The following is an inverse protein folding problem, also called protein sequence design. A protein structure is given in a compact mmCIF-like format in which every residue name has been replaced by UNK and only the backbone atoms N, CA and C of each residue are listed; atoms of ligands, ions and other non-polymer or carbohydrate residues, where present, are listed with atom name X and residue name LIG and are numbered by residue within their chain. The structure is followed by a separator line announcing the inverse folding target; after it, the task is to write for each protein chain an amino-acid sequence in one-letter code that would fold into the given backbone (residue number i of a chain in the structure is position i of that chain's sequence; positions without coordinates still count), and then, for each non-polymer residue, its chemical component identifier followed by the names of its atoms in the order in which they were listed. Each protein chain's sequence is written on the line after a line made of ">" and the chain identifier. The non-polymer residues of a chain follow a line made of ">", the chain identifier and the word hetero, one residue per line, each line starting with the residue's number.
data_IF_241603344288
#
_entry.id   IF_241603344288
#
_cell.length_a   1.000
_cell.length_b   1.000
_cell.length_c   1.000
_cell.angle_alpha   90.00
_cell.angle_beta   90.00
_cell.angle_gamma   90.00
#
_symmetry.space_group_name_H-M   'P 1'
#
loop_
_entity.id
_entity.type
_entity.pdbx_description
1 polymer ?
#
# COMPACT_ATOMS: atom_id res chain seq x y z
N UNK A 1 10.75 -37.92 -17.57
CA UNK A 1 10.19 -36.04 -17.28
C UNK A 1 11.74 -35.52 -17.22
N UNK A 2 12.09 -34.40 -17.44
CA UNK A 2 12.71 -33.76 -17.53
C UNK A 2 12.84 -32.87 -15.89
N UNK A 3 14.09 -32.95 -15.42
CA UNK A 3 14.17 -32.15 -13.72
C UNK A 3 13.20 -31.51 -14.11
N UNK A 4 12.46 -31.18 -13.18
CA UNK A 4 11.24 -29.88 -12.77
C UNK A 4 12.05 -29.16 -12.47
N UNK A 5 11.99 -28.26 -12.85
CA UNK A 5 12.82 -26.98 -12.32
C UNK A 5 11.71 -26.63 -10.99
N UNK A 6 12.60 -26.72 -9.88
CA UNK A 6 12.00 -26.46 -8.68
C UNK A 6 11.41 -25.13 -9.14
N UNK A 7 9.98 -25.23 -8.33
CA UNK A 7 9.18 -23.33 -8.26
C UNK A 7 9.64 -23.24 -7.09
N UNK A 8 9.09 -21.63 -7.49
CA UNK A 8 8.93 -20.70 -5.73
C UNK A 8 7.63 -21.35 -5.39
N UNK A 9 7.84 -20.89 -3.80
CA UNK A 9 6.17 -20.84 -3.49
C UNK A 9 5.89 -19.63 -2.84
N UNK A 10 4.81 -19.12 -3.11
CA UNK A 10 4.47 -17.59 -3.22
C UNK A 10 3.42 -17.71 -1.77
N UNK A 11 3.51 -17.55 -0.62
CA UNK A 11 2.18 -17.73 0.11
C UNK A 11 1.40 -16.10 0.21
N UNK A 12 0.32 -16.21 -0.31
CA UNK A 12 -0.73 -15.00 -0.50
C UNK A 12 -0.63 -14.28 -1.71
N UNK A 13 -1.54 -14.20 -2.25
CA UNK A 13 -2.55 -13.47 -4.03
C UNK A 13 -2.98 -12.80 -3.99
N UNK A 14 -2.41 -11.89 -2.81
CA UNK A 14 -2.32 -10.17 -2.68
C UNK A 14 -1.48 -9.45 -3.48
N UNK A 15 -1.54 -8.35 -3.76
CA UNK A 15 -0.72 -7.64 -5.44
C UNK A 15 1.00 -7.85 -5.19
N UNK A 16 1.54 -8.18 -3.86
CA UNK A 16 2.88 -8.44 -3.86
C UNK A 16 3.19 -9.49 -3.90
N UNK A 17 2.33 -10.35 -3.63
CA UNK A 17 2.80 -11.80 -3.75
C UNK A 17 2.50 -12.02 -5.71
N UNK A 18 1.48 -11.89 -6.07
CA UNK A 18 1.46 -11.92 -7.59
C UNK A 18 2.28 -10.70 -8.34
N UNK A 19 2.46 -9.35 -7.74
CA UNK A 19 3.38 -9.34 -8.55
C UNK A 19 4.74 -9.70 -8.37
N UNK A 20 5.33 -10.43 -7.36
CA UNK A 20 6.74 -10.81 -7.95
C UNK A 20 6.23 -12.38 -8.38
N UNK A 21 5.41 -13.10 -8.61
CA UNK A 21 5.01 -14.13 -9.58
C UNK A 21 5.40 -13.85 -10.98
N UNK A 22 4.82 -12.48 -11.16
CA UNK A 22 4.70 -11.82 -12.63
C UNK A 22 6.24 -12.12 -13.00
N UNK A 23 6.65 -11.17 -12.07
CA UNK A 23 8.36 -10.93 -12.26
C UNK A 23 8.79 -12.32 -12.40
N UNK A 24 8.79 -13.33 -11.89
CA UNK A 24 9.36 -14.56 -12.14
C UNK A 24 8.93 -15.13 -12.64
N UNK A 25 7.62 -15.41 -13.46
CA UNK A 25 7.20 -15.96 -13.89
C UNK A 25 7.71 -15.28 -15.97
N UNK A 26 8.09 -13.70 -15.99
CA UNK A 26 8.77 -13.50 -17.16
C UNK A 26 10.16 -13.52 -16.91
N UNK A 27 11.29 -14.29 -16.48
CA UNK A 27 12.15 -14.81 -16.46
C UNK A 27 12.43 -16.51 -16.32
N UNK A 28 10.98 -16.91 -16.51
CA UNK A 28 11.06 -18.26 -16.93
C UNK A 28 11.03 -19.23 -15.65
N UNK A 29 10.70 -18.90 -14.30
CA UNK A 29 11.00 -19.56 -13.32
C UNK A 29 9.37 -20.00 -12.67
N UNK A 30 9.03 -21.00 -12.42
CA UNK A 30 7.89 -21.60 -12.70
C UNK A 30 7.09 -21.10 -10.69
N UNK A 31 6.25 -20.72 -10.19
CA UNK A 31 5.56 -20.29 -9.15
C UNK A 31 3.96 -21.07 -8.81
N UNK A 32 3.82 -21.81 -7.45
CA UNK A 32 3.09 -22.02 -7.05
C UNK A 32 2.60 -20.97 -5.94
N UNK A 33 1.00 -20.19 -6.25
CA UNK A 33 0.86 -19.48 -4.73
C UNK A 33 -0.27 -20.00 -4.06
N UNK A 34 0.43 -20.26 -2.74
CA UNK A 34 -1.05 -20.45 -2.12
C UNK A 34 -1.73 -19.32 -1.70
N UNK A 35 -3.22 -19.41 -1.53
CA UNK A 35 -3.96 -18.27 -1.16
C UNK A 35 -5.05 -18.81 0.25
N UNK A 36 -5.52 -18.27 1.22
CA UNK A 36 -6.46 -18.69 2.07
C UNK A 36 -7.61 -18.34 1.70
N UNK A 37 -8.04 -17.67 1.17
CA UNK A 37 -9.18 -16.90 1.03
C UNK A 37 -9.76 -17.36 -0.48
N UNK A 38 -11.15 -17.64 -0.76
CA UNK A 38 -11.32 -18.64 -1.64
C UNK A 38 -11.23 -17.97 -3.52
N UNK A 39 -11.24 -16.42 -3.01
CA UNK A 39 -11.11 -15.35 -4.17
C UNK A 39 -10.19 -14.52 -3.76
N UNK A 40 -9.37 -13.56 -4.93
CA UNK A 40 -8.98 -12.33 -4.87
C UNK A 40 -9.96 -11.20 -4.21
N UNK A 41 -9.54 -10.42 -3.34
CA UNK A 41 -10.43 -9.55 -2.24
C UNK A 41 -10.69 -8.12 -3.79
N UNK A 42 -11.09 -7.63 -3.50
CA UNK A 42 -12.35 -6.56 -4.24
C UNK A 42 -11.59 -5.25 -3.71
N UNK A 43 -11.50 -5.38 -2.13
CA UNK A 43 -11.34 -4.41 -1.23
C UNK A 43 -10.85 -3.31 -1.77
N UNK A 44 -11.25 -2.05 -2.12
CA UNK A 44 -10.41 -0.60 -2.79
C UNK A 44 -8.77 -0.44 -2.34
N UNK A 45 -8.59 -0.49 -0.99
CA UNK A 45 -7.56 -0.53 0.11
C UNK A 45 -6.24 0.75 -0.40
N UNK A 46 -5.37 0.09 -0.73
CA UNK A 46 -4.29 1.34 -1.36
C UNK A 46 -5.11 1.95 -2.90
N UNK A 47 -4.53 3.11 -3.15
CA UNK A 47 -4.97 3.90 -4.58
C UNK A 47 -4.09 4.47 -5.57
N UNK A 48 -2.88 4.84 -4.64
CA UNK A 48 -1.75 5.97 -4.87
C UNK A 48 -1.08 5.80 -5.24
N UNK A 49 -0.48 5.13 -6.64
CA UNK A 49 1.47 4.86 -7.09
C UNK A 49 2.06 5.79 -7.89
N UNK A 50 3.14 5.80 -7.40
CA UNK A 50 4.16 7.45 -7.55
C UNK A 50 5.31 6.71 -7.41
N UNK A 51 6.57 7.88 -7.85
CA UNK A 51 7.36 7.31 -7.89
C UNK A 51 8.23 6.19 -8.42
N UNK A 52 9.21 5.31 -8.03
CA UNK A 52 9.85 4.09 -8.29
C UNK A 52 8.83 2.81 -8.41
N UNK A 53 7.74 3.22 -7.39
CA UNK A 53 6.55 2.00 -7.70
C UNK A 53 6.12 2.05 -8.79
N UNK A 54 5.69 3.26 -9.41
CA UNK A 54 4.75 3.45 -10.85
C UNK A 54 5.70 3.18 -11.97
N UNK A 55 7.17 3.92 -11.63
CA UNK A 55 8.51 2.88 -12.70
C UNK A 55 8.52 1.77 -12.73
N UNK A 56 8.52 0.94 -11.33
CA UNK A 56 8.45 -0.49 -11.53
C UNK A 56 7.18 -1.12 -12.30
N UNK A 57 5.76 -0.41 -12.30
CA UNK A 57 4.98 -0.88 -12.76
C UNK A 57 4.76 -0.51 -14.00
N UNK A 58 5.17 0.67 -14.22
CA UNK A 58 5.39 0.97 -15.77
C UNK A 58 6.34 -0.29 -17.00
N UNK A 59 7.51 -1.26 -16.61
CA UNK A 59 7.99 -2.48 -16.49
C UNK A 59 7.26 -3.33 -16.81
N UNK A 60 6.16 -3.21 -16.68
CA UNK A 60 5.32 -4.57 -16.67
C UNK A 60 3.87 -4.29 -17.54
N UNK A 61 2.96 -5.02 -18.45
CA UNK A 61 2.34 -4.87 -18.85
C UNK A 61 0.72 -4.44 -18.30
N UNK A 62 0.76 -4.75 -17.24
CA UNK A 62 -0.16 -4.21 -16.04
C UNK A 62 0.05 -2.59 -16.30
N UNK A 63 0.70 -1.92 -16.63
CA UNK A 63 0.75 -0.69 -16.62
C UNK A 63 -0.10 -0.03 -17.68
N UNK A 64 -0.59 -0.98 -18.85
CA UNK A 64 -0.99 0.14 -19.92
C UNK A 64 -2.57 0.09 -19.44
N UNK A 65 -3.34 -1.31 -18.85
CA UNK A 65 -4.79 -1.47 -18.26
C UNK A 65 -4.67 -0.51 -16.89
N UNK A 66 -4.19 -0.76 -16.71
CA UNK A 66 -3.89 0.38 -15.19
C UNK A 66 -3.85 1.77 -15.44
N UNK A 67 -3.20 2.23 -16.06
CA UNK A 67 -3.53 3.67 -16.77
C UNK A 67 -4.77 3.67 -17.59
N UNK A 68 -5.24 3.26 -18.45
CA UNK A 68 -6.48 2.82 -18.94
C UNK A 68 -7.80 3.05 -17.96
N UNK A 69 -7.74 2.09 -16.93
CA UNK A 69 -8.82 2.05 -16.26
C UNK A 69 -9.00 2.86 -14.66
N UNK A 70 -7.46 3.42 -14.50
CA UNK A 70 -7.07 4.24 -13.53
C UNK A 70 -7.15 5.97 -14.24
N UNK A 71 -6.83 7.00 -13.54
CA UNK A 71 -6.60 8.27 -13.34
C UNK A 71 -5.35 8.81 -13.37
N UNK A 72 -4.92 10.21 -13.54
CA UNK A 72 -4.05 11.00 -12.98
C UNK A 72 -4.34 12.12 -12.23
N UNK A 73 -3.14 12.32 -11.06
CA UNK A 73 -3.23 13.87 -10.49
C UNK A 73 -1.56 13.96 -10.85
N UNK A 74 -1.30 15.47 -10.46
CA UNK A 74 -0.23 15.87 -10.22
C UNK A 74 0.43 15.30 -9.21
N UNK A 75 -0.24 15.04 -7.87
CA UNK A 75 -0.03 14.93 -6.57
C UNK A 75 -0.71 14.60 -5.53
N UNK A 76 -0.36 14.91 -4.17
CA UNK A 76 -1.15 14.98 -2.94
C UNK A 76 -1.25 16.44 -2.29
N UNK A 77 -1.98 16.40 -1.47
CA UNK A 77 -1.56 18.04 -0.86
C UNK A 77 -2.16 17.75 0.76
N UNK A 78 -1.42 19.10 1.58
CA UNK A 78 -1.76 19.00 2.66
C UNK A 78 -3.12 19.87 2.58
N UNK A 79 -4.25 20.15 3.34
CA UNK A 79 -5.01 21.13 3.21
C UNK A 79 -5.89 21.49 4.67
N UNK A 80 -5.97 22.31 5.23
CA UNK A 80 -6.91 22.84 6.16
C UNK A 80 -7.94 22.15 5.97
N UNK A 81 -8.78 22.08 7.40
CA UNK A 81 -10.26 20.99 7.92
C UNK A 81 -11.33 21.64 7.38
N UNK A 82 -12.98 21.63 6.74
CA UNK A 82 -13.75 22.21 6.87
C UNK A 82 -14.34 23.12 7.12
N UNK A 83 -15.16 24.39 6.10
CA UNK A 83 -15.13 25.88 6.63
C UNK A 83 -16.34 26.10 6.00
N UNK A 84 -16.59 27.28 6.33
CA UNK A 84 -18.50 27.05 5.73
C UNK A 84 -18.45 27.46 4.09
N UNK A 85 -19.30 27.24 3.79
CA UNK A 85 -19.68 27.17 1.99
C UNK A 85 -20.68 28.41 1.66
N UNK A 86 -19.68 29.20 2.08
CA UNK A 86 -20.21 31.26 1.84
C UNK A 86 -20.30 31.22 0.44
N UNK A 87 -21.18 30.33 -0.36
CA UNK A 87 -20.99 30.50 -2.00
C UNK A 87 -22.20 31.69 -2.50
N UNK A 88 -21.70 33.05 -2.40
CA UNK A 88 -21.88 34.48 -2.86
C UNK A 88 -23.29 34.26 -3.70
N UNK A 89 -23.45 33.73 -4.61
CA UNK A 89 -24.48 33.01 -5.63
C UNK A 89 -26.12 32.67 -4.80
N UNK A 90 -25.94 32.05 -3.92
CA UNK A 90 -26.95 31.04 -3.37
C UNK A 90 -27.73 32.21 -2.13
N UNK A 91 -27.22 32.90 -1.79
CA UNK A 91 -28.14 34.43 -0.37
C UNK A 91 -29.29 35.30 -0.94
N UNK A 92 -29.78 34.85 -2.32
CA UNK A 92 -30.84 35.55 -3.20
C UNK A 92 -32.13 34.98 -3.01
N UNK A 93 -32.65 33.78 -2.27
CA UNK A 93 -33.55 32.66 -2.32
C UNK A 93 -33.83 32.51 -1.00
N UNK A 94 -33.45 32.75 0.46
CA UNK A 94 -33.57 32.92 1.77
C UNK A 94 -33.69 31.07 2.17
N UNK A 95 -33.56 30.49 1.49
CA UNK A 95 -33.55 28.95 1.98
C UNK A 95 -32.06 28.20 1.65
N UNK A 96 -31.14 29.19 1.94
CA UNK A 96 -29.28 28.69 1.61
C UNK A 96 -29.04 27.28 2.91
N UNK A 97 -29.18 26.26 2.31
CA UNK A 97 -28.45 24.88 2.86
C UNK A 97 -26.95 25.56 3.08
N UNK A 98 -26.66 25.38 4.43
CA UNK A 98 -25.74 25.91 5.27
C UNK A 98 -24.47 24.61 4.59
N UNK A 99 -23.61 24.64 3.76
CA UNK A 99 -23.14 23.29 3.70
C UNK A 99 -21.55 23.53 3.93
N UNK A 100 -20.38 22.85 4.05
CA UNK A 100 -19.05 23.11 4.13
C UNK A 100 -18.30 22.49 3.00
N UNK A 101 -17.28 22.77 2.53
CA UNK A 101 -16.17 22.71 1.77
C UNK A 101 -14.98 22.52 2.36
N UNK A 102 -14.59 21.34 1.64
CA UNK A 102 -12.41 21.37 2.23
C UNK A 102 -11.85 22.86 2.32
N UNK A 103 -11.32 22.69 3.44
CA UNK A 103 -10.38 24.52 3.50
C UNK A 103 -9.18 24.59 2.37
N UNK A 104 -8.51 25.35 2.32
CA UNK A 104 -7.62 26.20 1.18
C UNK A 104 -6.87 24.82 1.42
N UNK A 105 -5.53 24.89 0.14
CA UNK A 105 -4.96 23.92 0.12
C UNK A 105 -3.49 24.61 0.53
N UNK A 106 -2.85 24.22 1.79
CA UNK A 106 -2.17 24.43 2.57
C UNK A 106 -0.70 24.48 1.76
N UNK A 107 0.05 23.15 1.37
CA UNK A 107 0.69 23.06 0.45
C UNK A 107 0.51 21.80 -0.76
N UNK A 108 1.03 21.68 -1.49
CA UNK A 108 1.18 20.43 -2.59
C UNK A 108 2.19 19.85 -3.02
N UNK A 109 2.46 18.88 -3.02
CA UNK A 109 3.48 18.01 -3.38
C UNK A 109 3.21 17.80 -4.75
N UNK A 110 3.38 18.35 -6.09
CA UNK A 110 3.21 17.25 -7.11
C UNK A 110 4.58 16.48 -7.46
N UNK A 111 3.77 15.35 -7.82
CA UNK A 111 5.01 13.89 -8.21
C UNK A 111 5.73 14.40 -8.70
N UNK A 112 6.94 13.59 -8.49
CA UNK A 112 8.33 14.15 -9.28
C UNK A 112 8.38 13.98 -10.66
N UNK A 113 8.15 14.65 -11.59
CA UNK A 113 7.81 13.97 -13.16
C UNK A 113 7.14 13.12 -13.84
N UNK A 114 6.54 12.47 -12.38
CA UNK A 114 5.34 11.33 -13.30
C UNK A 114 3.88 11.24 -12.99
N UNK A 115 3.75 11.77 -11.65
CA UNK A 115 2.19 12.42 -11.42
C UNK A 115 2.12 11.31 -10.04
N UNK A 116 1.03 10.82 -9.63
CA UNK A 116 0.47 9.81 -8.71
C UNK A 116 -1.14 8.87 -10.13
N UNK A 117 -0.65 7.71 -10.28
CA UNK A 117 -1.59 6.64 -10.77
C UNK A 117 -2.33 6.41 -9.32
N UNK A 118 -3.98 6.72 -9.86
CA UNK A 118 -4.97 6.15 -9.10
C UNK A 118 -5.66 5.52 -9.37
N UNK A 119 -5.68 4.21 -8.36
CA UNK A 119 -6.15 2.72 -9.07
C UNK A 119 -6.53 2.47 -7.61
N UNK A 120 -7.98 1.45 -7.35
CA UNK A 120 -8.04 1.00 -6.17
C UNK A 120 -7.14 -0.69 -6.15
N UNK A 121 -7.19 -0.67 -5.19
CA UNK A 121 -5.89 -2.11 -4.87
C UNK A 121 -6.36 -3.36 -5.55
N UNK A 122 -7.40 -3.60 -5.51
CA UNK A 122 -8.42 -4.53 -5.86
C UNK A 122 -8.49 -4.59 -7.42
N UNK A 123 -8.65 -3.78 -8.32
CA UNK A 123 -8.55 -3.52 -9.29
C UNK A 123 -7.31 -3.79 -9.86
N UNK A 124 -5.97 -3.37 -9.08
CA UNK A 124 -4.71 -3.25 -9.81
C UNK A 124 -4.41 -5.20 -9.18
N UNK A 125 -4.54 -5.80 -7.73
CA UNK A 125 -4.85 -7.10 -7.83
C UNK A 125 -5.40 -8.05 -8.81
N UNK A 126 -6.40 -7.75 -9.80
CA UNK A 126 -6.89 -8.60 -10.26
C UNK A 126 -6.54 -8.35 -12.29
N UNK A 127 -5.76 -7.26 -12.30
CA UNK A 127 -4.88 -7.06 -13.03
C UNK A 127 -3.80 -7.29 -13.64
N UNK A 128 -3.20 -7.99 -12.25
CA UNK A 128 -1.92 -8.11 -11.94
C UNK A 128 -2.16 -9.89 -12.24
N UNK A 129 -3.11 -10.25 -11.47
CA UNK A 129 -3.64 -11.73 -11.53
C UNK A 129 -4.00 -12.23 -13.39
N UNK A 130 -4.73 -11.47 -14.64
CA UNK A 130 -4.91 -11.57 -15.46
C UNK A 130 -3.61 -11.89 -15.89
N UNK A 131 -2.72 -11.27 -15.75
CA UNK A 131 -1.12 -11.38 -16.47
C UNK A 131 -0.33 -12.54 -15.93
N UNK A 132 -0.20 -12.29 -14.71
CA UNK A 132 0.37 -13.76 -14.04
C UNK A 132 -0.39 -15.08 -14.48
N UNK A 133 -1.78 -15.41 -14.69
CA UNK A 133 -2.13 -16.08 -15.22
C UNK A 133 -1.98 -16.68 -16.63
N UNK A 134 -2.13 -15.64 -17.68
CA UNK A 134 -1.50 -15.72 -19.52
C UNK A 134 -0.17 -15.74 -19.20
N UNK A 135 0.68 -16.12 -18.36
CA UNK A 135 1.71 -16.87 -17.98
C UNK A 135 1.79 -17.99 -18.68
N UNK A 136 0.73 -19.02 -18.08
CA UNK A 136 1.33 -20.32 -18.11
C UNK A 136 1.97 -20.89 -17.02
N UNK A 137 2.96 -20.33 -16.42
CA UNK A 137 4.06 -21.02 -15.50
C UNK A 137 3.39 -20.48 -14.22
N UNK A 138 2.24 -19.86 -13.70
CA UNK A 138 1.89 -19.59 -12.22
C UNK A 138 0.58 -20.33 -12.07
N UNK A 139 0.76 -21.25 -11.15
CA UNK A 139 -0.35 -22.23 -10.75
C UNK A 139 -1.13 -21.39 -9.07
N UNK A 140 -2.26 -20.91 -9.21
CA UNK A 140 -2.31 -19.94 -7.80
C UNK A 140 -3.50 -20.72 -7.30
N UNK A 141 -3.67 -21.87 -5.93
CA UNK A 141 -4.93 -22.49 -5.16
C UNK A 141 -5.06 -21.57 -4.16
N UNK A 142 -6.17 -21.06 -4.85
CA UNK A 142 -7.25 -20.60 -3.71
C UNK A 142 -8.18 -21.48 -2.32
N UNK A 143 -8.42 -20.76 -1.32
CA UNK A 143 -8.97 -21.42 -0.48
C UNK A 143 -8.03 -22.61 0.53
N UNK A 144 -6.56 -22.27 0.37
CA UNK A 144 -5.41 -22.78 1.21
C UNK A 144 -4.60 -22.20 2.33
N UNK A 145 -4.52 -22.29 3.42
CA UNK A 145 -4.06 -21.98 4.38
C UNK A 145 -2.59 -22.51 4.55
N UNK A 146 -1.13 -21.29 4.72
CA UNK A 146 -0.27 -22.31 5.39
C UNK A 146 0.02 -22.74 6.96
N UNK A 147 0.14 -22.97 7.31
CA UNK A 147 0.22 -23.92 8.64
C UNK A 147 1.55 -24.45 9.00
N UNK A 148 2.76 -24.42 7.93
CA UNK A 148 3.78 -24.97 8.69
C UNK A 148 4.90 -24.67 7.22
N UNK A 149 6.19 -24.70 7.90
CA UNK A 149 7.13 -25.11 6.63
C UNK A 149 8.05 -25.74 7.11
N UNK A 150 8.80 -26.25 6.40
CA UNK A 150 9.90 -27.01 6.73
C UNK A 150 11.10 -26.95 5.64
N UNK A 151 12.55 -26.68 6.19
CA UNK A 151 13.05 -26.19 5.33
C UNK A 151 14.41 -27.33 4.98
N UNK A 152 14.76 -28.05 4.26
CA UNK A 152 15.63 -29.06 3.74
C UNK A 152 16.44 -28.49 4.19
N UNK A 153 17.91 -29.51 4.21
CA UNK A 153 19.27 -29.22 4.04
C UNK A 153 20.17 -28.01 3.52
N UNK A 154 21.00 -27.43 3.37
CA UNK A 154 22.13 -26.93 2.35
C UNK A 154 22.50 -27.89 1.33
N UNK A 155 22.12 -29.12 1.17
CA UNK A 155 22.82 -29.48 -0.35
C UNK A 155 21.80 -28.92 -1.38
N UNK A 156 22.80 -28.91 -2.69
CA UNK A 156 22.09 -28.28 -3.82
C UNK A 156 20.50 -28.69 -4.48
N UNK A 157 20.27 -29.63 -3.62
CA UNK A 157 19.17 -30.28 -3.90
C UNK A 157 17.93 -30.30 -2.92
N UNK A 158 18.14 -29.62 -1.83
CA UNK A 158 17.39 -29.01 -0.95
C UNK A 158 16.58 -27.80 -1.30
N UNK A 159 15.23 -27.94 -0.87
CA UNK A 159 14.08 -26.60 -0.98
C UNK A 159 13.40 -26.60 -0.13
N UNK A 160 12.41 -26.43 0.30
CA UNK A 160 11.60 -26.02 1.16
C UNK A 160 10.06 -26.53 1.01
N UNK A 161 9.16 -27.28 1.82
CA UNK A 161 7.95 -27.91 1.69
C UNK A 161 7.03 -26.88 2.81
N UNK A 162 6.22 -26.33 1.96
CA UNK A 162 4.47 -25.37 2.76
C UNK A 162 4.56 -26.74 2.88
N UNK A 163 3.47 -27.01 4.19
CA UNK A 163 2.35 -27.43 4.53
C UNK A 163 0.89 -26.64 4.94
N UNK A 164 0.35 -26.53 3.85
CA UNK A 164 -1.16 -25.94 4.11
C UNK A 164 -2.53 -26.51 3.84
N UNK A 165 -3.43 -26.34 4.77
CA UNK A 165 -4.62 -27.24 4.47
C UNK A 165 -5.76 -26.21 3.59
N UNK A 166 -6.39 -27.06 3.59
CA UNK A 166 -7.75 -26.48 2.67
C UNK A 166 -8.88 -25.90 3.33
N UNK A 167 -9.12 -24.72 3.79
CA UNK A 167 -10.05 -23.81 4.23
C UNK A 167 -11.38 -24.57 4.53
N UNK A 168 -12.02 -24.89 2.79
CA UNK A 168 -13.12 -25.99 2.28
C UNK A 168 -13.13 -27.37 2.78
N UNK A 169 -13.86 -27.61 3.13
CA UNK A 169 -13.95 -29.60 3.49
C UNK A 169 -13.35 -29.54 5.17
N UNK A 170 -12.88 -31.01 5.29
CA UNK A 170 -12.71 -31.41 6.54
C UNK A 170 -11.26 -31.26 7.11
N UNK A 171 -10.50 -30.06 6.46
CA UNK A 171 -8.94 -29.40 7.13
C UNK A 171 -7.96 -30.59 6.12
N UNK A 172 -8.07 -30.93 5.11
CA UNK A 172 -7.21 -31.86 4.36
C UNK A 172 -5.50 -30.48 4.44
N UNK A 173 -4.77 -31.59 4.67
CA UNK A 173 -3.55 -31.29 4.71
C UNK A 173 -2.89 -32.02 3.56
N UNK A 174 -2.05 -30.81 2.67
CA UNK A 174 -1.35 -31.25 1.39
C UNK A 174 0.38 -30.70 1.53
N UNK A 175 0.88 -31.26 1.48
CA UNK A 175 2.47 -30.65 1.21
C UNK A 175 2.85 -30.19 -0.36
N UNK A 176 3.06 -29.15 -0.43
CA UNK A 176 3.79 -28.19 -1.32
C UNK A 176 5.64 -28.11 -1.61
N UNK A 177 5.78 -28.67 -2.35
CA UNK A 177 7.44 -28.14 -2.32
C UNK A 177 7.91 -27.51 -3.23
N UNK A 178 9.13 -26.43 -3.05
CA UNK A 178 9.67 -25.79 -3.77
C UNK A 178 11.28 -25.42 -3.90
N UNK A 179 11.70 -24.55 -4.13
CA UNK A 179 13.16 -24.31 -4.11
C UNK A 179 13.40 -22.93 -2.82
N UNK A 180 12.37 -22.33 -2.68
CA UNK A 180 12.04 -21.19 -1.88
C UNK A 180 10.94 -20.61 -1.71
N UNK A 181 10.68 -20.28 -0.78
CA UNK A 181 9.20 -19.47 -0.44
C UNK A 181 9.15 -18.17 0.20
N UNK A 182 8.10 -17.54 -0.35
CA UNK A 182 7.92 -15.81 -0.25
C UNK A 182 6.90 -15.91 0.52
N UNK A 183 6.70 -15.05 2.00
CA UNK A 183 5.83 -14.63 2.48
C UNK A 183 5.44 -13.68 2.11
N UNK A 184 4.02 -13.63 1.33
CA UNK A 184 3.64 -12.16 0.79
C UNK A 184 2.00 -11.97 1.59
N UNK A 185 2.06 -12.75 2.55
CA UNK A 185 0.52 -13.17 3.20
C UNK A 185 0.08 -11.96 4.35
N UNK A 186 0.16 -10.56 4.50
CA UNK A 186 -0.17 -9.68 4.54
C UNK A 186 0.34 -8.94 5.99
N UNK A 187 -0.19 -8.18 6.87
CA UNK A 187 0.39 -7.96 8.07
C UNK A 187 -0.20 -8.95 9.23
N UNK A 188 -1.09 -9.96 9.02
CA UNK A 188 -1.45 -10.78 9.72
C UNK A 188 -0.43 -12.67 9.63
N UNK A 189 0.79 -12.36 8.53
CA UNK A 189 0.97 -13.19 8.01
C UNK A 189 1.58 -14.48 8.52
N UNK A 190 1.00 -15.86 8.46
CA UNK A 190 1.27 -17.08 9.05
C UNK A 190 2.71 -17.41 9.01
N UNK A 191 3.65 -17.17 7.47
CA UNK A 191 4.49 -17.43 7.40
C UNK A 191 5.55 -16.62 8.39
N UNK A 192 5.85 -15.24 8.52
CA UNK A 192 6.44 -14.77 9.40
C UNK A 192 6.52 -15.39 10.46
N UNK A 193 5.02 -15.33 11.48
CA UNK A 193 5.24 -16.57 12.71
C UNK A 193 5.22 -17.57 12.85
N UNK A 194 5.00 -18.89 11.59
CA UNK A 194 6.21 -20.34 11.46
C UNK A 194 7.52 -19.75 11.27
N UNK A 195 7.94 -19.05 11.06
CA UNK A 195 9.27 -18.93 11.27
C UNK A 195 9.82 -17.85 12.20
N UNK A 196 9.00 -17.42 13.15
CA UNK A 196 9.09 -16.96 14.26
C UNK A 196 9.77 -15.69 14.27
N UNK A 197 9.65 -14.92 13.03
CA UNK A 197 10.14 -13.84 13.32
C UNK A 197 9.52 -12.59 13.63
N UNK A 198 10.16 -11.69 14.89
CA UNK A 198 9.36 -10.48 15.48
C UNK A 198 9.38 -8.94 14.40
N UNK A 199 8.34 -8.71 14.74
CA UNK A 199 8.05 -7.27 14.22
C UNK A 199 8.58 -6.20 15.65
N UNK A 200 9.33 -5.41 14.80
CA UNK A 200 9.91 -4.24 15.79
C UNK A 200 9.38 -3.00 15.37
N UNK A 201 9.34 -2.32 16.72
CA UNK A 201 9.05 -0.99 16.17
C UNK A 201 7.54 -0.09 17.39
N UNK A 202 6.31 0.94 16.09
CA UNK A 202 5.38 1.36 17.07
C UNK A 202 4.26 1.23 16.52
N UNK A 203 3.38 0.85 17.37
CA UNK A 203 1.73 1.07 17.18
C UNK A 203 1.12 3.09 17.05
N UNK A 204 0.41 3.21 16.38
CA UNK A 204 -0.01 4.58 16.65
C UNK A 204 -1.19 4.56 18.30
N UNK A 205 -1.02 5.59 18.71
CA UNK A 205 -2.37 5.65 20.10
C UNK A 205 -3.61 5.88 19.20
N UNK A 206 -3.93 6.29 18.46
CA UNK A 206 -5.53 7.14 17.61
C UNK A 206 -5.97 5.54 17.03
N UNK A 207 -6.94 5.56 16.44
CA UNK A 207 -7.14 4.71 15.13
C UNK A 207 -7.54 5.52 14.03
N UNK A 208 -7.66 4.86 13.16
CA UNK A 208 -8.35 5.52 11.70
C UNK A 208 -9.35 4.61 11.37
N UNK A 209 -10.97 5.64 11.07
CA UNK A 209 -11.76 4.84 10.48
C UNK A 209 -12.10 5.26 9.36
N UNK A 210 -11.86 4.31 8.40
CA UNK A 210 -11.92 4.12 6.92
C UNK A 210 -13.29 4.45 6.23
N UNK A 211 -13.40 4.88 5.78
CA UNK A 211 -15.00 5.05 5.29
C UNK A 211 -14.90 5.26 3.71
N UNK A 212 -15.84 4.12 2.93
CA UNK A 212 -16.09 4.34 1.64
C UNK A 212 -17.49 4.88 1.27
N UNK A 213 -17.53 6.12 0.73
CA UNK A 213 -18.42 7.11 0.41
C UNK A 213 -19.19 7.71 -0.77
N UNK A 214 -19.83 7.55 -1.18
CA UNK A 214 -20.52 8.31 -2.46
C UNK A 214 -20.92 9.68 -2.23
N UNK A 215 -20.34 10.97 -2.29
CA UNK A 215 -20.74 12.13 -2.07
C UNK A 215 -20.26 12.74 -3.31
N UNK A 216 -20.67 14.16 -3.64
CA UNK A 216 -20.51 15.39 -4.64
C UNK A 216 -19.38 16.34 -3.80
N UNK A 217 -18.18 16.15 -4.83
CA UNK A 217 -17.55 17.65 -3.83
C UNK A 217 -16.86 18.40 -5.61
N UNK A 218 -17.92 19.75 -5.23
CA UNK A 218 -17.84 20.55 -6.30
C UNK A 218 -16.76 21.28 -5.93
N UNK A 219 -15.78 21.42 -4.72
CA UNK A 219 -14.56 22.17 -4.68
C UNK A 219 -13.24 21.32 -4.55
N UNK A 220 -13.50 20.13 -5.49
CA UNK A 220 -12.47 19.35 -5.65
C UNK A 220 -11.48 19.84 -6.37
N UNK A 221 -9.85 20.10 -6.16
CA UNK A 221 -8.85 20.23 -7.32
C UNK A 221 -8.30 19.46 -7.85
N UNK A 222 -8.63 19.00 -9.24
CA UNK A 222 -8.30 17.59 -9.98
C UNK A 222 -6.87 17.62 -10.08
N UNK A 223 -5.97 18.37 -10.13
CA UNK A 223 -4.94 18.20 -9.89
C UNK A 223 -3.90 17.44 -8.70
N UNK A 224 -4.73 17.85 -7.79
CA UNK A 224 -4.42 17.00 -5.94
C UNK A 224 -5.41 16.58 -5.67
N UNK A 225 -6.27 15.44 -6.64
CA UNK A 225 -7.68 14.64 -5.67
C UNK A 225 -7.27 13.98 -4.62
N UNK A 226 -5.76 13.77 -4.25
CA UNK A 226 -5.91 13.25 -2.69
C UNK A 226 -5.64 14.31 -1.43
N UNK A 227 -6.22 14.51 -0.34
CA UNK A 227 -6.76 15.65 0.16
C UNK A 227 -5.92 15.15 1.20
N UNK A 228 -4.86 15.02 2.33
CA UNK A 228 -4.27 14.98 3.41
C UNK A 228 -4.71 16.24 4.47
N UNK A 229 -5.71 16.21 5.06
CA UNK A 229 -6.26 17.02 5.57
C UNK A 229 -5.52 17.27 7.46
N UNK A 230 -5.35 18.22 7.42
CA UNK A 230 -4.56 18.90 8.56
C UNK A 230 -5.46 19.17 9.70
N UNK A 231 -5.21 18.59 11.11
CA UNK A 231 -6.12 19.25 12.08
C UNK A 231 -5.45 18.13 13.38
N UNK A 232 -5.72 19.15 14.54
CA UNK A 232 -4.87 17.74 15.62
C UNK A 232 -5.50 17.25 16.53
N UNK A 233 -7.16 16.99 15.99
CA UNK A 233 -7.37 15.29 16.42
C UNK A 233 -8.04 14.10 15.23
N UNK A 234 -9.11 15.23 14.63
CA UNK A 234 -9.85 14.51 13.30
C UNK A 234 -8.73 14.56 11.82
N UNK A 235 -7.42 14.52 12.30
CA UNK A 235 -6.53 14.32 10.80
C UNK A 235 -7.05 13.16 9.93
N UNK A 236 -6.62 13.35 8.47
CA UNK A 236 -6.85 11.92 7.62
C UNK A 236 -6.81 12.46 6.29
N UNK A 237 -7.47 11.69 5.90
CA UNK A 237 -7.19 11.63 3.70
C UNK A 237 -8.26 11.28 3.51
N UNK A 238 -8.60 12.17 2.58
CA UNK A 238 -9.61 12.02 1.30
C UNK A 238 -9.54 11.75 -0.08
N UNK A 239 -9.90 10.53 -0.56
CA UNK A 239 -8.96 10.47 -1.85
C UNK A 239 -10.22 9.90 -2.78
N UNK A 240 -10.46 10.73 -4.03
CA UNK A 240 -11.40 9.57 -4.85
C UNK A 240 -10.75 8.04 -5.44
N UNK A 241 -11.86 7.05 -5.09
CA UNK A 241 -11.65 6.05 -5.46
C UNK A 241 -11.49 5.69 -7.47
N UNK A 242 -12.36 6.53 -7.95
CA UNK A 242 -12.75 6.67 -9.14
C UNK A 242 -12.42 7.95 -9.68
N UNK A 243 -12.43 7.91 -11.28
CA UNK A 243 -12.24 9.34 -11.78
C UNK A 243 -13.88 10.53 -11.63
N UNK A 244 -13.53 11.43 -11.23
CA UNK A 244 -14.61 12.43 -10.71
C UNK A 244 -14.87 12.94 -11.36
N UNK A 245 -16.49 13.38 -11.59
CA UNK A 245 -17.04 13.86 -11.98
C UNK A 245 -18.28 15.05 -11.99
N UNK A 246 -17.86 16.01 -12.58
CA UNK A 246 -18.59 17.65 -12.10
C UNK A 246 -20.28 16.82 -12.19
N UNK A 247 -21.10 17.91 -10.95
CA UNK A 247 -22.43 17.01 -10.78
C UNK A 247 -22.96 15.45 -10.48
N UNK A 248 -21.84 14.56 -10.17
CA UNK A 248 -22.18 12.96 -10.13
C UNK A 248 -21.67 12.76 -8.91
N UNK A 249 -22.47 11.60 -7.82
CA UNK A 249 -21.27 11.60 -6.52
C UNK A 249 -20.54 10.81 -7.66
N UNK A 250 -19.30 10.67 -6.54
CA UNK A 250 -18.15 10.32 -6.97
C UNK A 250 -17.75 9.10 -5.81
N UNK A 251 -17.08 7.63 -5.92
CA UNK A 251 -16.84 7.48 -4.87
C UNK A 251 -15.47 7.20 -3.78
N UNK A 252 -15.46 7.96 -3.02
CA UNK A 252 -14.22 8.46 -2.35
C UNK A 252 -14.23 7.74 -1.10
N UNK A 253 -12.76 7.37 -0.84
CA UNK A 253 -11.99 6.85 0.95
C UNK A 253 -11.84 8.20 1.33
N UNK A 254 -12.79 8.68 2.54
CA UNK A 254 -12.47 9.54 3.84
C UNK A 254 -11.89 8.35 5.02
N UNK A 255 -10.56 8.85 5.05
CA UNK A 255 -9.91 8.33 6.44
C UNK A 255 -9.65 8.89 7.69
N UNK A 256 -10.10 8.80 8.59
CA UNK A 256 -10.07 9.83 9.73
C UNK A 256 -9.52 9.26 11.11
N UNK A 257 -8.56 9.97 11.59
CA UNK A 257 -8.58 9.83 12.80
C UNK A 257 -9.25 9.89 14.32
N UNK A 258 -9.32 9.37 15.01
CA UNK A 258 -10.00 9.02 16.24
C UNK A 258 -9.17 9.83 17.18
N UNK A 259 -9.98 10.29 18.15
CA UNK A 259 -9.15 10.93 19.57
C UNK A 259 -8.29 9.36 20.43
N UNK A 260 -7.39 9.73 20.61
CA UNK A 260 -6.02 8.30 20.84
C UNK A 260 -7.09 8.12 22.38
N UNK A 261 -7.91 8.66 23.17
CA UNK A 261 -8.73 8.51 23.93
C UNK A 261 -10.01 7.93 24.50
N UNK A 262 -10.30 7.61 22.99
CA UNK A 262 -11.62 7.34 22.61
C UNK A 262 -11.74 5.78 23.36
N UNK A 263 -12.69 5.63 23.74
CA UNK A 263 -13.09 4.13 25.05
C UNK A 263 -13.83 3.32 23.40
N UNK A 264 -14.49 4.08 22.85
CA UNK A 264 -15.30 2.74 21.60
C UNK A 264 -14.98 1.28 21.70
N UNK A 265 -15.52 0.50 21.17
CA UNK A 265 -15.00 -0.87 20.51
C UNK A 265 -14.85 -0.03 19.00
N UNK A 266 -14.20 -0.80 18.26
CA UNK A 266 -13.82 -0.71 16.78
C UNK A 266 -15.31 -1.08 16.36
N UNK A 267 -16.03 -2.08 16.77
CA UNK A 267 -17.77 -2.22 16.48
C UNK A 267 -18.38 -0.88 16.31
N UNK A 268 -18.52 -0.32 17.66
CA UNK A 268 -19.12 1.03 18.10
C UNK A 268 -18.31 2.33 17.17
N UNK A 269 -17.25 2.63 16.85
CA UNK A 269 -16.85 3.27 15.75
C UNK A 269 -17.10 3.54 14.44
N UNK A 270 -17.68 2.30 13.93
CA UNK A 270 -18.03 1.59 12.59
C UNK A 270 -19.74 1.80 12.21
N UNK A 271 -20.22 2.02 13.76
CA UNK A 271 -21.91 2.28 14.04
C UNK A 271 -22.11 3.69 12.88
N UNK A 272 -23.15 3.85 12.07
CA UNK A 272 -23.63 4.29 11.18
C UNK A 272 -24.04 5.89 11.74
N UNK A 273 -24.15 6.03 13.04
CA UNK A 273 -24.03 7.50 14.10
C UNK A 273 -22.72 7.65 14.19
N UNK A 274 -21.77 6.88 14.55
CA UNK A 274 -20.21 7.45 15.01
C UNK A 274 -19.79 7.70 13.03
N UNK A 275 -19.91 7.19 11.95
CA UNK A 275 -20.00 7.31 11.50
C UNK A 275 -20.23 8.81 10.70
N UNK A 276 -21.45 9.03 10.69
CA UNK A 276 -21.60 10.63 10.49
C UNK A 276 -21.65 11.70 11.08
N UNK A 277 -21.34 11.63 12.05
CA UNK A 277 -20.77 12.37 13.14
C UNK A 277 -18.99 12.44 12.39
N UNK A 278 -18.43 11.57 12.08
CA UNK A 278 -17.42 11.71 11.46
C UNK A 278 -17.31 12.74 10.36
N UNK A 279 -17.67 12.09 9.37
CA UNK A 279 -18.24 12.53 7.83
C UNK A 279 -19.01 13.96 8.10
N UNK A 280 -19.61 14.30 8.78
CA UNK A 280 -20.00 15.96 8.80
C UNK A 280 -18.66 16.82 9.18
N UNK A 281 -17.77 16.19 9.69
CA UNK A 281 -16.97 16.84 10.32
C UNK A 281 -15.79 17.03 9.37
N UNK A 282 -15.85 16.09 8.38
CA UNK A 282 -14.29 15.78 7.55
C UNK A 282 -14.94 15.54 5.93
N UNK A 283 -16.03 15.54 5.68
CA UNK A 283 -16.34 15.74 4.12
C UNK A 283 -16.88 16.77 3.70
N UNK A 284 -16.81 17.06 2.58
CA UNK A 284 -17.52 18.18 1.94
C UNK A 284 -18.76 17.91 1.71
N UNK A 285 -19.41 19.30 1.38
CA UNK A 285 -21.48 18.63 0.49
C UNK A 285 -22.54 19.53 1.78
N UNK A 286 -23.47 19.42 1.69
CA UNK A 286 -24.95 20.21 2.01
C UNK A 286 -24.66 19.49 3.64
N UNK A 287 -25.62 20.20 4.95
CA UNK A 287 -25.79 19.88 5.99
C UNK A 287 -27.51 20.20 6.14
N UNK A 288 -27.75 18.93 6.88
CA UNK A 288 -27.49 17.51 6.87
C UNK A 288 -27.11 16.96 5.66
N UNK A 289 -25.43 16.22 5.87
CA UNK A 289 -24.50 15.72 4.74
C UNK A 289 -25.23 14.54 3.84
N UNK A 290 -25.57 14.77 2.73
CA UNK A 290 -25.97 14.24 1.39
C UNK A 290 -24.62 13.55 0.98
N UNK A 291 -24.89 12.15 1.54
CA UNK A 291 -24.02 10.55 1.53
C UNK A 291 -24.20 9.72 1.67
N UNK A 292 -23.81 8.68 1.01
CA UNK A 292 -24.26 7.31 1.05
C UNK A 292 -22.59 6.15 1.34
N UNK A 293 -22.71 6.02 2.90
CA UNK A 293 -22.08 4.91 3.22
C UNK A 293 -21.98 3.45 2.48
N UNK A 294 -20.35 3.10 1.99
CA UNK A 294 -20.91 1.89 0.96
C UNK A 294 -20.33 1.15 2.05
N UNK A 295 -18.50 1.24 3.06
CA UNK A 295 -18.12 0.45 3.75
C UNK A 295 -17.46 1.25 4.76
N UNK A 296 -16.90 0.44 5.92
CA UNK A 296 -16.36 1.37 6.65
C UNK A 296 -15.35 0.17 7.53
N UNK A 297 -14.37 1.03 8.18
CA UNK A 297 -13.36 -0.33 8.66
C UNK A 297 -12.71 0.54 10.35
N UNK A 298 -12.57 0.07 11.58
CA UNK A 298 -11.62 0.63 11.97
C UNK A 298 -10.44 0.16 12.02
N UNK A 299 -9.18 0.57 12.13
CA UNK A 299 -8.34 0.29 12.59
C UNK A 299 -6.69 0.95 13.58
N UNK A 300 -5.59 0.35 14.02
CA UNK A 300 -4.76 1.27 14.06
C UNK A 300 -3.57 1.00 12.56
N UNK A 301 -3.20 2.25 13.00
CA UNK A 301 -1.82 1.72 12.09
C UNK A 301 -0.50 1.50 12.92
N UNK A 302 0.33 1.59 12.32
CA UNK A 302 1.78 0.81 12.73
C UNK A 302 2.94 1.44 11.95
N UNK A 303 4.26 1.48 12.73
CA UNK A 303 5.23 1.54 11.95
C UNK A 303 6.20 0.33 12.39
N UNK A 304 6.00 -1.40 11.94
CA UNK A 304 6.54 -2.32 12.54
C UNK A 304 7.49 -2.38 11.10
N UNK A 305 8.52 -3.56 11.47
CA UNK A 305 9.39 -3.72 10.38
C UNK A 305 9.83 -5.08 11.39
N UNK A 306 9.94 -6.42 10.13
CA UNK A 306 10.87 -7.55 10.51
C UNK A 306 12.16 -7.42 11.21
N UNK A 307 12.33 -8.20 12.25
CA UNK A 307 13.70 -8.08 12.84
C UNK A 307 14.72 -8.68 11.39
N UNK A 308 14.03 -9.20 10.71
CA UNK A 308 15.04 -9.74 9.69
C UNK A 308 14.36 -10.30 8.32
N UNK A 309 13.91 -10.29 7.37
CA UNK A 309 13.11 -10.45 5.78
C UNK A 309 13.46 -11.66 5.12
N UNK A 310 14.17 -12.42 5.66
CA UNK A 310 15.03 -13.89 5.34
C UNK A 310 15.18 -14.85 6.73
N UNK A 311 15.24 -15.94 6.63
CA UNK A 311 15.47 -17.19 7.77
C UNK A 311 15.29 -18.34 6.81
N UNK A 312 16.44 -18.85 6.37
CA UNK A 312 17.02 -19.92 5.10
C UNK A 312 16.61 -19.54 3.72
N UNK A 313 15.78 -20.46 3.21
CA UNK A 313 15.27 -20.11 1.84
C UNK A 313 13.92 -19.69 1.86
N UNK A 314 13.40 -19.00 2.82
CA UNK A 314 12.57 -18.31 3.32
C UNK A 314 12.95 -16.70 3.36
N UNK A 315 11.92 -15.79 2.85
CA UNK A 315 11.53 -14.61 2.86
C UNK A 315 10.20 -13.69 2.56
N UNK A 316 10.70 -13.11 3.35
CA UNK A 316 9.10 -11.54 3.45
C UNK A 316 9.26 -10.42 2.55
N UNK A 317 7.54 -10.25 2.18
CA UNK A 317 7.56 -9.11 1.34
C UNK A 317 6.45 -8.28 1.44
N UNK A 318 6.46 -6.75 1.03
CA UNK A 318 5.45 -6.07 1.96
C UNK A 318 5.12 -6.48 3.29
N UNK A 319 3.51 -6.02 2.97
CA UNK A 319 3.30 -6.26 4.49
C UNK A 319 3.69 -7.41 5.66
N UNK A 320 3.88 -8.62 4.82
CA UNK A 320 4.28 -9.36 5.41
C UNK A 320 5.72 -9.27 6.41
N UNK A 321 6.44 -8.43 5.66
CA UNK A 321 7.85 -8.03 6.29
C UNK A 321 7.53 -6.28 7.25
N UNK A 322 7.07 -5.66 6.87
CA UNK A 322 6.54 -4.28 7.18
C UNK A 322 5.33 -4.04 7.53
N UNK A 323 4.74 -3.07 8.67
CA UNK A 323 3.60 -2.62 8.38
C UNK A 323 3.82 -0.85 8.56
N UNK A 324 3.22 -0.16 7.71
CA UNK A 324 3.23 1.33 7.74
C UNK A 324 2.13 2.20 8.00
N UNK A 325 2.10 3.62 8.17
CA UNK A 325 0.95 3.77 8.55
C UNK A 325 0.80 4.66 6.99
N UNK A 326 -0.38 5.25 6.39
CA UNK A 326 -1.28 5.21 4.56
C UNK A 326 -0.69 6.73 4.31
N UNK A 327 0.02 7.96 5.70
CA UNK A 327 0.05 8.90 4.61
C UNK A 327 1.41 8.98 4.20
N UNK A 328 0.96 9.26 2.83
CA UNK A 328 2.57 9.63 1.79
C UNK A 328 2.53 8.24 0.98
N UNK A 329 1.36 7.43 1.07
CA UNK A 329 1.00 6.57 0.06
C UNK A 329 2.08 5.40 -0.29
N UNK A 330 2.72 5.01 0.91
CA UNK A 330 4.21 4.27 1.20
C UNK A 330 3.73 2.80 1.16
N UNK A 331 3.09 2.20 2.24
CA UNK A 331 2.75 1.31 2.24
C UNK A 331 2.73 -0.03 1.15
N UNK A 332 1.72 -0.03 0.48
CA UNK A 332 1.77 -0.76 -0.62
C UNK A 332 3.17 -0.46 -1.71
N UNK A 333 3.08 0.66 -1.92
CA UNK A 333 4.34 1.09 -2.73
C UNK A 333 5.40 0.55 -2.46
N UNK A 334 6.01 0.33 -1.19
CA UNK A 334 7.35 -0.23 -0.65
C UNK A 334 7.23 -1.45 -1.14
N UNK A 335 6.03 -2.20 -0.74
CA UNK A 335 6.30 -4.03 -1.21
C UNK A 335 5.96 -3.87 -2.57
N UNK A 336 5.92 -3.00 -3.56
CA UNK A 336 5.52 -3.51 -5.27
C UNK A 336 7.55 -3.39 -4.99
N UNK A 337 8.34 -2.60 -4.58
CA UNK A 337 9.50 -2.60 -4.74
C UNK A 337 10.03 -3.32 -4.22
N UNK A 338 9.78 -4.26 -2.80
CA UNK A 338 10.36 -5.51 -2.20
C UNK A 338 10.19 -6.63 -2.93
N UNK A 339 8.69 -6.73 -4.22
CA UNK A 339 8.65 -7.55 -4.76
C UNK A 339 9.54 -7.65 -6.10
N UNK A 340 9.72 -6.06 -6.63
CA UNK A 340 11.09 -6.22 -7.79
C UNK A 340 12.27 -6.49 -7.41
N UNK A 341 12.73 -5.92 -6.37
CA UNK A 341 14.32 -6.75 -5.91
C UNK A 341 13.90 -8.11 -5.50
N UNK A 342 13.06 -8.56 -4.76
CA UNK A 342 13.14 -10.06 -4.68
C UNK A 342 12.82 -10.81 -5.98
N UNK A 343 12.62 -10.74 -6.75
CA UNK A 343 11.75 -11.28 -8.04
C UNK A 343 13.29 -11.02 -9.06
N UNK A 344 13.95 -10.41 -8.81
CA UNK A 344 15.98 -10.06 -9.48
C UNK A 344 16.49 -11.18 -8.82
N UNK A 345 16.74 -11.23 -7.17
CA UNK A 345 17.25 -11.58 -6.39
C UNK A 345 16.82 -13.36 -6.81
N UNK A 346 15.95 -13.67 -7.09
CA UNK A 346 15.63 -15.03 -6.93
C UNK A 346 16.19 -15.18 -8.51
N UNK A 347 16.00 -14.45 -9.56
CA UNK A 347 16.18 -14.71 -10.95
C UNK A 347 17.81 -15.30 -10.80
N UNK A 348 18.73 -14.01 -10.53
CA UNK A 348 19.96 -14.43 -10.29
C UNK A 348 20.40 -15.72 -9.63
N UNK A 349 20.09 -16.14 -8.51
CA UNK A 349 20.22 -17.48 -8.19
C UNK A 349 19.97 -18.27 -8.74
N UNK A 350 18.77 -18.38 -9.11
CA UNK A 350 17.79 -19.54 -9.54
C UNK A 350 18.59 -19.90 -11.62
N UNK A 351 18.20 -18.40 -11.98
CA UNK A 351 18.75 -19.19 -13.49
C UNK A 351 20.40 -18.35 -13.87
N UNK A 352 20.96 -17.53 -12.89
CA UNK A 352 22.34 -17.01 -13.11
C UNK A 352 23.17 -17.69 -12.08
N UNK A 353 22.45 -18.87 -11.58
CA UNK A 353 23.15 -19.63 -10.10
C UNK A 353 24.41 -18.83 -9.33
N UNK A 354 23.72 -17.51 -8.99
CA UNK A 354 24.33 -17.03 -8.18
C UNK A 354 24.43 -17.55 -6.59
N UNK A 355 25.06 -17.28 -5.67
CA UNK A 355 24.94 -17.37 -4.58
C UNK A 355 23.80 -17.45 -3.60
N UNK A 356 23.46 -18.44 -2.62
CA UNK A 356 22.05 -18.05 -2.50
C UNK A 356 21.77 -16.85 -0.76
N UNK A 357 23.23 -16.03 -1.13
CA UNK A 357 23.68 -15.64 -0.04
C UNK A 357 23.15 -13.74 -0.31
N UNK A 358 22.94 -13.49 -1.51
CA UNK A 358 21.86 -12.63 -2.09
C UNK A 358 20.64 -12.32 -1.48
N UNK A 359 20.16 -13.25 -1.01
CA UNK A 359 18.70 -13.57 -0.31
C UNK A 359 19.00 -12.01 1.27
N UNK A 360 19.98 -12.10 1.41
CA UNK A 360 20.64 -11.72 2.54
C UNK A 360 20.90 -10.24 2.92
N UNK A 361 21.49 -10.10 1.39
CA UNK A 361 21.95 -8.52 0.39
C UNK A 361 19.92 -8.29 -0.08
N UNK A 362 19.16 -8.71 -0.08
CA UNK A 362 18.18 -8.49 -0.49
C UNK A 362 17.17 -7.77 0.79
N UNK A 363 17.43 -8.91 2.16
CA UNK A 363 16.70 -8.94 3.37
C UNK A 363 17.49 -7.16 4.40
N UNK A 364 18.51 -6.98 4.19
CA UNK A 364 19.47 -5.83 4.95
C UNK A 364 18.91 -4.86 4.18
N UNK A 365 18.97 -4.57 2.68
CA UNK A 365 18.73 -3.59 1.82
C UNK A 365 16.86 -3.02 2.02
N UNK A 366 16.48 -4.22 2.12
CA UNK A 366 14.97 -3.47 1.91
C UNK A 366 14.63 -3.13 3.31
N UNK A 367 15.41 -4.06 4.10
CA UNK A 367 14.65 -3.31 5.68
C UNK A 367 15.48 -1.87 5.73
N UNK A 368 16.72 -1.99 5.56
CA UNK A 368 17.30 -0.66 5.19
C UNK A 368 16.69 0.73 4.98
N UNK A 369 15.89 0.52 3.50
CA UNK A 369 14.93 1.16 2.93
C UNK A 369 13.87 1.72 3.55
N UNK A 370 13.30 0.57 4.27
CA UNK A 370 11.72 0.81 5.20
C UNK A 370 12.51 1.72 6.39
N UNK A 371 13.50 1.65 7.33
CA UNK A 371 13.98 2.45 8.51
C UNK A 371 14.66 3.41 8.27
N UNK A 372 15.10 3.83 6.70
CA UNK A 372 15.78 5.00 6.50
C UNK A 372 15.00 6.16 5.58
N UNK A 373 13.68 5.46 5.26
CA UNK A 373 12.99 5.84 4.00
C UNK A 373 11.59 6.13 4.34
N UNK A 374 11.26 4.55 4.32
CA UNK A 374 9.91 4.85 4.05
C UNK A 374 9.10 5.05 5.53
N UNK A 375 9.32 4.68 6.81
CA UNK A 375 9.09 4.72 8.01
C UNK A 375 9.31 6.55 8.77
N UNK A 376 10.43 7.08 8.37
CA UNK A 376 10.81 8.33 8.52
C UNK A 376 9.49 9.38 7.79
N UNK A 377 9.51 9.24 6.21
CA UNK A 377 8.82 9.74 5.73
C UNK A 377 7.55 9.52 5.85
N UNK A 378 6.75 8.72 5.83
CA UNK A 378 5.25 8.47 6.26
C UNK A 378 4.91 8.96 8.04
N UNK A 379 6.11 8.49 9.09
CA UNK A 379 5.84 8.78 10.27
C UNK A 379 5.82 10.97 10.14
N UNK A 380 6.76 11.78 9.20
CA UNK A 380 6.80 12.74 9.40
C UNK A 380 5.73 13.54 8.41
N UNK A 381 4.88 12.74 7.69
CA UNK A 381 4.00 13.18 7.07
C UNK A 381 2.58 12.78 7.78
N UNK A 382 2.69 11.79 9.01
CA UNK A 382 1.20 11.65 9.20
C UNK A 382 1.66 13.45 10.37
N UNK A 383 2.81 13.13 11.03
CA UNK A 383 2.91 14.11 12.42
C UNK A 383 2.34 15.81 11.51
N UNK A 384 2.90 16.13 10.34
CA UNK A 384 2.22 17.35 9.91
C UNK A 384 0.78 17.21 9.70
N UNK A 385 0.18 16.12 9.23
CA UNK A 385 -1.32 16.19 9.35
C UNK A 385 -1.83 16.35 10.85
N UNK A 386 -1.20 15.56 11.84
CA UNK A 386 -1.55 15.54 13.26
C UNK A 386 -1.17 17.19 13.66
N UNK A 387 -1.42 17.59 13.25
CA UNK A 387 -0.68 19.22 13.53
C UNK A 387 -1.61 20.32 13.74
N UNK A 388 -1.35 21.58 14.26
CA UNK A 388 -2.37 22.62 13.92
C UNK A 388 -1.94 23.44 12.74
N UNK A 389 -3.77 23.35 11.91
CA UNK A 389 -3.70 23.73 10.25
C UNK A 389 -2.84 25.48 11.02
N UNK A 390 -3.00 26.21 11.76
CA UNK A 390 -2.83 27.63 11.36
C UNK A 390 -0.49 27.51 11.97
N UNK A 391 -0.13 26.46 12.47
CA UNK A 391 1.18 26.61 12.79
C UNK A 391 1.81 25.31 12.00
N UNK A 392 1.59 24.07 11.07
CA UNK A 392 1.98 23.94 10.25
C UNK A 392 2.78 24.17 9.00
N UNK A 393 2.40 25.37 8.81
CA UNK A 393 3.49 26.10 7.85
C UNK A 393 4.57 26.62 8.19
N UNK A 394 4.89 26.39 9.86
CA UNK A 394 6.26 26.22 10.37
C UNK A 394 7.27 25.18 10.17
N UNK A 395 6.69 24.23 9.58
CA UNK A 395 7.45 22.96 9.27
C UNK A 395 8.33 23.21 8.14
N UNK A 396 9.33 22.90 7.98
CA UNK A 396 10.59 23.08 6.92
C UNK A 396 10.07 22.76 5.69
N UNK A 397 9.70 21.25 5.70
CA UNK A 397 9.28 20.81 4.42
C UNK A 397 7.86 21.71 3.93
N UNK A 398 7.09 21.86 4.63
CA UNK A 398 5.36 22.78 4.17
C UNK A 398 6.22 24.12 3.38
N UNK A 399 7.44 24.67 4.26
CA UNK A 399 7.82 26.29 3.57
C UNK A 399 8.34 25.89 2.38
N UNK A 400 9.42 24.51 2.42
CA UNK A 400 9.99 24.88 1.28
C UNK A 400 9.11 24.31 -0.25
N UNK A 401 8.20 23.78 0.16
CA UNK A 401 7.01 23.18 -1.09
C UNK A 401 6.19 24.42 -1.54
N UNK A 402 5.45 24.96 -0.44
CA UNK A 402 5.08 26.47 -0.20
C UNK A 402 5.90 27.58 -1.35
N UNK A 403 7.04 27.53 -1.14
CA UNK A 403 8.41 28.30 -1.78
C UNK A 403 8.92 27.47 -2.78
N UNK A 404 8.61 26.32 -3.63
CA UNK A 404 8.53 25.98 -4.71
C UNK A 404 10.42 25.89 -4.67
N UNK A 405 11.37 26.12 -3.78
CA UNK A 405 12.78 26.08 -3.46
C UNK A 405 13.12 24.88 -4.02
N UNK A 406 14.15 25.00 -4.86
CA UNK A 406 14.40 23.85 -6.11
C UNK A 406 15.29 22.76 -5.14
N UNK A 407 15.74 23.49 -4.66
CA UNK A 407 16.86 22.26 -3.24
C UNK A 407 16.28 21.59 -2.96
N UNK A 408 14.72 22.33 -2.07
CA UNK A 408 14.52 21.79 -1.25
C UNK A 408 13.36 20.19 -2.20
N UNK A 409 12.89 20.99 -3.12
CA UNK A 409 12.15 19.92 -3.72
C UNK A 409 12.91 18.59 -4.29
N UNK A 410 14.40 19.13 -4.56
CA UNK A 410 15.36 17.99 -5.20
C UNK A 410 15.48 17.08 -4.03
N UNK A 411 16.08 17.49 -2.79
CA UNK A 411 15.82 16.79 -1.51
C UNK A 411 15.41 16.23 -0.83
N UNK A 412 14.12 16.77 -1.37
CA UNK A 412 13.15 15.37 -0.89
C UNK A 412 12.91 14.28 -2.02
N UNK A 413 12.34 14.91 -3.19
CA UNK A 413 12.38 14.27 -4.63
C UNK A 413 13.25 13.18 -4.83
N UNK A 414 14.54 13.18 -4.93
CA UNK A 414 15.80 12.55 -5.30
C UNK A 414 15.54 11.29 -4.47
N UNK A 415 15.08 10.98 -3.23
CA UNK A 415 14.70 9.58 -2.50
C UNK A 415 14.01 8.68 -2.85
N UNK A 416 13.15 9.29 -3.21
CA UNK A 416 12.09 8.69 -3.87
C UNK A 416 12.30 7.47 -5.36
N UNK A 417 13.71 8.02 -5.85
CA UNK A 417 13.97 7.33 -7.01
C UNK A 417 15.55 6.83 -6.50
N UNK A 418 16.48 7.70 -5.29
CA UNK A 418 17.70 6.95 -5.21
C UNK A 418 18.08 5.89 -4.70
N UNK A 419 16.57 6.27 -3.48
CA UNK A 419 17.12 5.39 -2.10
C UNK A 419 15.75 4.31 -1.99
N UNK A 420 14.75 4.65 -2.23
CA UNK A 420 13.47 3.83 -2.36
C UNK A 420 13.46 2.58 -3.19
N UNK A 421 13.55 2.28 -4.02
CA UNK A 421 13.85 1.46 -4.91
C UNK A 421 15.49 0.79 -4.47
N UNK A 422 15.45 -1.02 -4.75
CA UNK A 422 16.61 -1.22 -4.75
C UNK A 422 16.81 -2.10 -5.92
N UNK A 423 18.27 -2.03 -6.34
CA UNK A 423 18.64 -2.34 -7.98
C UNK A 423 19.85 -4.03 -6.98
N UNK A 424 19.05 -4.76 -7.20
CA UNK A 424 20.14 -6.18 -6.68
C UNK A 424 20.58 -6.53 -7.48
N UNK A 425 20.69 -6.23 -8.83
CA UNK A 425 21.75 -6.59 -9.78
C UNK A 425 22.89 -5.56 -9.79
N UNK A 426 22.66 -4.42 -9.52
CA UNK A 426 24.10 -3.50 -9.05
C UNK A 426 25.16 -3.97 -7.85
N UNK A 427 23.31 -4.25 -6.86
CA UNK A 427 24.27 -4.48 -5.55
C UNK A 427 24.88 -5.96 -5.74
N UNK A 428 24.67 -6.30 -6.28
CA UNK A 428 25.44 -8.30 -6.66
C UNK A 428 26.56 -8.06 -7.16
N UNK A 429 27.01 -6.78 -8.43
CA UNK A 429 28.37 -6.97 -8.67
C UNK A 429 29.00 -5.88 -7.75
N UNK A 430 28.87 -4.92 -7.43
CA UNK A 430 29.31 -4.29 -6.23
C UNK A 430 30.14 -5.17 -4.94
N UNK A 431 29.04 -6.00 -4.62
CA UNK A 431 29.11 -7.25 -3.37
C UNK A 431 30.34 -8.69 -4.39
N UNK A 432 30.65 -8.36 -5.30
CA UNK A 432 31.21 -9.51 -6.37
C UNK A 432 30.66 -10.39 -5.88
N UNK A 433 29.31 -10.71 -6.08
CA UNK A 433 28.22 -12.08 -6.62
C UNK A 433 28.52 -12.55 -8.51
#
# INVERSE_FOLDING_TARGET
>A
PPPTKKKVIIVGAGPIGLFTALKLARTNIPVLILEKSPQLSTAPRAVGYHGAALAALKRTPVYHKARELGFFGKGICWRRSLVADQDENHNRNGDGEMGKKMGDIIASLAGYGHGVLYLPQGMLTRLIYEEVVRTGLVEVRFGWEVSDVIQHGDDDDDGVTAVARKVSGHGEEERFTGKFLVGADGGKSAVRKILQIPLQGHSWPERIVAMDVLLEDKHLDPMFPTSMVVHPVNFGLVTPLEPVREGEKTLYRCSVATDPGDERTDEELVEEASLRVLLEGFAPGPRPLDVDIVGSSAYRTHQLCAFTLRKGRCVLAGDAAHLNNPFGALGLTTGLLDADALANTLDMIINEKKAIDLLDVYADERKRVFQTFVDPVSTQNKLRCASDPDTVTEDWLIRGVINHTPDVMEAFGRPFFDVWPTDMRKLAALRGY
#
